data_IF_400733749996
#
_entry.id   IF_400733749996
#
_cell.length_a   1.000
_cell.length_b   1.000
_cell.length_c   1.000
_cell.angle_alpha   90.00
_cell.angle_beta   90.00
_cell.angle_gamma   90.00
#
_symmetry.space_group_name_H-M   'P 1'
#
loop_
_entity.id
_entity.type
_entity.pdbx_description
1 polymer ?
#
# COMPACT_ATOMS: atom_id res chain seq x y z
N UNK A 1 -39.27 29.20 24.75
CA UNK A 1 -40.38 29.56 24.66
C UNK A 1 -40.21 30.56 23.48
N UNK A 2 -40.66 30.19 22.32
CA UNK A 2 -41.23 30.73 20.99
C UNK A 2 -40.70 30.40 19.63
N UNK A 3 -41.13 28.52 19.83
CA UNK A 3 -41.37 28.01 18.74
C UNK A 3 -41.98 28.42 17.20
N UNK A 4 -40.89 28.52 16.26
CA UNK A 4 -41.61 28.83 14.62
C UNK A 4 -41.80 27.27 14.41
N UNK A 5 -42.62 26.65 13.38
CA UNK A 5 -43.69 25.22 13.32
C UNK A 5 -42.93 25.20 11.40
N UNK A 6 -42.39 23.91 11.44
CA UNK A 6 -42.32 23.63 9.82
C UNK A 6 -43.25 23.72 9.11
N UNK A 7 -42.88 23.59 7.98
CA UNK A 7 -43.32 23.73 6.72
C UNK A 7 -42.92 22.46 5.87
N UNK A 8 -44.36 21.94 4.67
CA UNK A 8 -43.98 20.25 4.83
C UNK A 8 -43.69 19.52 3.89
N UNK A 9 -43.47 17.82 3.96
CA UNK A 9 -42.94 17.53 2.43
C UNK A 9 -44.45 17.15 1.92
N UNK A 10 -44.56 16.99 0.80
CA UNK A 10 -45.15 16.10 -0.13
C UNK A 10 -44.62 16.57 -1.70
N UNK A 11 -44.96 15.36 -2.30
CA UNK A 11 -44.52 14.92 -3.34
C UNK A 11 -44.37 13.10 -3.72
N UNK A 12 -45.13 12.11 -4.08
CA UNK A 12 -45.44 11.19 -3.90
C UNK A 12 -44.50 10.69 -5.91
N UNK A 13 -44.66 8.93 -5.98
CA UNK A 13 -44.06 8.87 -6.68
C UNK A 13 -44.33 8.72 -8.14
N UNK A 14 -44.10 8.76 -9.33
CA UNK A 14 -44.20 8.28 -10.90
C UNK A 14 -44.04 6.96 -10.65
N UNK A 15 -44.72 6.03 -10.72
CA UNK A 15 -45.07 4.95 -11.35
C UNK A 15 -45.31 4.87 -13.20
N UNK A 16 -44.21 3.73 -13.61
CA UNK A 16 -44.93 2.73 -14.71
C UNK A 16 -44.97 2.91 -16.18
N UNK A 17 -43.75 2.99 -16.33
CA UNK A 17 -43.91 2.26 -18.36
C UNK A 17 -42.89 1.13 -18.37
N UNK A 18 -44.18 -0.35 -18.46
CA UNK A 18 -43.80 -1.68 -18.91
C UNK A 18 -44.04 -1.72 -19.86
N UNK A 19 -44.16 -2.93 -21.19
CA UNK A 19 -43.75 -3.21 -21.70
C UNK A 19 -44.26 -3.30 -23.42
N UNK A 20 -43.51 -2.96 -24.82
CA UNK A 20 -44.42 -3.40 -25.85
C UNK A 20 -43.39 -4.54 -26.36
N UNK A 21 -43.91 -5.48 -26.17
CA UNK A 21 -43.64 -6.97 -26.94
C UNK A 21 -44.29 -7.11 -28.61
N UNK A 22 -43.30 -7.62 -29.67
CA UNK A 22 -43.63 -7.80 -30.71
C UNK A 22 -43.32 -8.98 -31.14
N UNK A 23 -43.68 -9.72 -31.87
CA UNK A 23 -44.21 -11.01 -31.81
C UNK A 23 -43.34 -12.33 -32.45
N UNK A 24 -43.47 -13.36 -31.89
CA UNK A 24 -42.99 -14.73 -33.10
C UNK A 24 -44.18 -14.86 -33.84
N UNK A 25 -43.59 -15.24 -34.89
CA UNK A 25 -44.59 -15.93 -35.63
C UNK A 25 -43.98 -17.28 -36.18
N UNK A 26 -44.84 -18.53 -36.22
CA UNK A 26 -44.47 -19.57 -36.23
C UNK A 26 -44.89 -20.18 -38.20
N UNK A 27 -43.97 -21.66 -38.57
CA UNK A 27 -44.33 -22.61 -39.22
C UNK A 27 -43.66 -22.17 -40.84
N UNK A 28 -43.17 -23.16 -41.44
CA UNK A 28 -43.76 -24.03 -42.47
C UNK A 28 -42.26 -24.75 -42.58
N UNK A 29 -41.80 -25.88 -42.88
CA UNK A 29 -40.96 -27.28 -43.75
C UNK A 29 -42.31 -27.06 -44.64
N UNK A 30 -41.39 -27.59 -46.37
CA UNK A 30 -41.15 -28.99 -45.80
C UNK A 30 -40.11 -29.06 -47.62
N UNK A 31 -39.90 -30.57 -47.73
CA UNK A 31 -39.38 -31.07 -48.87
C UNK A 31 -37.20 -30.87 -49.14
N UNK A 32 -37.16 -32.36 -48.21
CA UNK A 32 -36.38 -32.82 -49.61
C UNK A 32 -36.53 -33.33 -50.84
N UNK A 33 -35.23 -32.87 -52.18
CA UNK A 33 -35.19 -34.24 -52.34
C UNK A 33 -33.41 -34.31 -52.82
N UNK A 34 -33.23 -35.95 -52.58
CA UNK A 34 -31.75 -36.46 -52.99
C UNK A 34 -32.00 -37.55 -53.95
N UNK A 35 -31.55 -37.90 -54.98
CA UNK A 35 -29.80 -37.71 -55.36
C UNK A 35 -29.78 -37.65 -56.47
N UNK A 36 -28.12 -38.03 -56.95
CA UNK A 36 -27.94 -39.37 -57.47
C UNK A 36 -26.55 -39.90 -57.15
N UNK A 37 -26.82 -41.24 -57.11
CA UNK A 37 -25.65 -42.42 -57.37
C UNK A 37 -24.76 -42.41 -59.07
N UNK A 38 -23.60 -42.95 -59.27
CA UNK A 38 -22.68 -43.83 -58.84
C UNK A 38 -21.30 -43.22 -59.94
N UNK A 39 -20.35 -44.04 -59.81
CA UNK A 39 -19.78 -45.37 -59.64
C UNK A 39 -18.56 -45.45 -59.01
N UNK A 40 -18.85 -46.34 -58.26
CA UNK A 40 -17.88 -47.76 -57.54
C UNK A 40 -16.53 -47.66 -58.77
N UNK A 41 -15.09 -47.81 -57.95
CA UNK A 41 -13.99 -48.36 -58.70
C UNK A 41 -13.28 -49.28 -57.89
N UNK A 42 -13.38 -50.88 -57.85
CA UNK A 42 -12.56 -51.63 -57.34
C UNK A 42 -11.53 -51.54 -57.69
N UNK A 43 -10.41 -51.31 -56.46
CA UNK A 43 -8.37 -51.70 -56.45
C UNK A 43 -8.33 -52.36 -55.30
N UNK A 44 -8.68 -53.37 -55.02
CA UNK A 44 -7.67 -54.42 -54.30
C UNK A 44 -6.25 -54.70 -53.93
N UNK A 45 -6.07 -55.01 -53.01
CA UNK A 45 -5.09 -54.26 -51.99
C UNK A 45 -3.60 -54.48 -51.86
N UNK A 46 -2.32 -53.07 -51.46
CA UNK A 46 -1.33 -54.05 -50.95
C UNK A 46 -0.82 -52.74 -50.74
N UNK A 47 -0.38 -52.68 -49.52
CA UNK A 47 0.58 -51.83 -49.09
C UNK A 47 0.34 -51.00 -47.55
N UNK A 48 0.52 -51.72 -46.35
CA UNK A 48 1.00 -51.05 -45.24
C UNK A 48 1.61 -49.89 -45.35
N UNK A 49 1.08 -49.18 -44.93
CA UNK A 49 1.30 -47.73 -44.40
C UNK A 49 2.44 -47.88 -43.46
N UNK A 50 3.67 -47.17 -43.58
CA UNK A 50 4.53 -47.13 -42.32
C UNK A 50 3.58 -46.37 -41.36
N UNK A 51 3.81 -47.17 -40.12
CA UNK A 51 2.66 -46.77 -38.87
C UNK A 51 3.56 -45.87 -38.51
N UNK A 52 4.21 -44.95 -38.79
CA UNK A 52 5.00 -43.76 -38.24
C UNK A 52 4.55 -42.20 -38.46
N UNK A 53 3.26 -42.44 -39.15
CA UNK A 53 2.58 -41.21 -39.27
C UNK A 53 1.41 -40.73 -38.12
N UNK A 54 0.73 -41.62 -37.49
CA UNK A 54 -0.29 -41.59 -36.43
C UNK A 54 -0.08 -40.99 -35.23
N UNK A 55 1.21 -41.04 -34.93
CA UNK A 55 1.89 -40.40 -33.49
C UNK A 55 1.91 -39.31 -33.11
N UNK A 56 1.80 -38.41 -34.18
CA UNK A 56 2.11 -37.38 -34.34
C UNK A 56 0.83 -36.08 -33.90
N UNK A 57 0.18 -36.45 -34.34
CA UNK A 57 -1.51 -35.52 -34.09
C UNK A 57 -1.64 -35.47 -32.63
N UNK A 58 -1.40 -35.80 -31.84
CA UNK A 58 -2.17 -36.68 -30.73
C UNK A 58 -1.33 -36.18 -29.68
N UNK A 59 -0.38 -34.96 -29.81
CA UNK A 59 0.13 -34.06 -28.47
C UNK A 59 -1.18 -33.03 -28.03
N UNK A 60 -2.17 -33.42 -27.20
CA UNK A 60 -3.21 -32.66 -26.66
C UNK A 60 -2.06 -31.98 -25.82
N UNK A 61 -2.18 -30.70 -25.95
CA UNK A 61 -1.58 -29.86 -25.13
C UNK A 61 -2.05 -29.93 -23.74
N UNK A 62 -1.50 -31.03 -22.85
CA UNK A 62 -1.56 -31.04 -21.47
C UNK A 62 -1.13 -29.72 -20.56
N UNK A 63 -0.59 -29.12 -21.30
CA UNK A 63 -0.37 -27.78 -20.40
C UNK A 63 -1.24 -26.75 -20.35
N UNK A 64 -1.32 -25.11 -19.99
CA UNK A 64 -2.32 -24.19 -20.28
C UNK A 64 -2.57 -23.60 -21.19
N UNK A 65 -3.00 -22.87 -21.74
CA UNK A 65 -3.49 -22.23 -22.83
C UNK A 65 -2.42 -21.36 -23.05
N UNK A 66 -1.16 -20.94 -23.98
CA UNK A 66 -0.28 -19.73 -24.04
C UNK A 66 -1.72 -18.64 -24.24
N UNK A 67 -1.05 -17.70 -23.59
CA UNK A 67 -1.45 -16.13 -23.23
C UNK A 67 -0.57 -14.92 -24.42
N UNK A 68 -0.88 -14.12 -24.40
CA UNK A 68 0.07 -12.85 -25.02
C UNK A 68 0.53 -11.76 -23.77
N UNK A 69 0.82 -11.91 -23.52
CA UNK A 69 1.28 -10.54 -22.84
C UNK A 69 0.96 -10.56 -20.87
N UNK A 70 0.41 -11.85 -20.89
CA UNK A 70 0.44 -12.27 -19.40
C UNK A 70 2.08 -12.44 -18.37
N UNK A 71 1.34 -11.75 -17.32
CA UNK A 71 2.43 -11.65 -16.25
C UNK A 71 3.06 -12.61 -15.95
N UNK A 72 4.12 -12.12 -16.18
CA UNK A 72 5.29 -13.79 -15.12
C UNK A 72 6.01 -13.60 -14.30
N UNK A 73 6.46 -14.55 -13.06
CA UNK A 73 7.31 -14.11 -11.99
C UNK A 73 8.65 -14.08 -12.19
N UNK A 74 9.35 -13.09 -12.08
CA UNK A 74 10.97 -12.99 -13.01
C UNK A 74 11.76 -14.10 -11.81
N UNK A 75 11.73 -13.57 -10.52
CA UNK A 75 12.08 -14.56 -9.04
C UNK A 75 12.70 -15.87 -9.58
N UNK A 76 13.94 -16.40 -8.83
CA UNK A 76 14.02 -18.28 -9.32
C UNK A 76 14.40 -18.23 -7.68
N UNK A 77 15.21 -19.70 -8.00
CA UNK A 77 15.19 -19.96 -6.85
C UNK A 77 16.95 -20.18 -6.46
N UNK A 78 17.82 -19.26 -7.16
CA UNK A 78 18.74 -18.82 -7.16
C UNK A 78 19.12 -17.13 -6.44
N UNK A 79 18.03 -16.58 -6.74
CA UNK A 79 17.51 -15.22 -6.33
C UNK A 79 18.17 -15.16 -4.77
N UNK A 80 18.13 -14.14 -3.96
CA UNK A 80 18.18 -14.41 -2.58
C UNK A 80 16.44 -14.49 -2.07
N UNK A 81 16.21 -15.15 -1.27
CA UNK A 81 15.08 -14.96 -0.66
C UNK A 81 14.29 -14.00 -0.04
N UNK A 82 13.16 -14.22 -0.68
CA UNK A 82 12.22 -13.13 -0.37
C UNK A 82 11.79 -12.16 0.86
N UNK A 83 11.96 -11.29 1.73
CA UNK A 83 12.06 -10.31 2.91
C UNK A 83 10.64 -9.98 3.44
N UNK A 84 10.62 -9.70 4.67
CA UNK A 84 9.92 -8.98 4.86
C UNK A 84 8.62 -9.53 4.86
N UNK A 85 7.57 -8.42 4.25
CA UNK A 85 6.47 -9.21 4.01
C UNK A 85 5.76 -9.91 2.90
N UNK A 86 6.92 -9.99 1.70
CA UNK A 86 6.78 -10.89 0.79
C UNK A 86 7.11 -12.11 1.06
N UNK A 87 8.16 -12.18 1.80
CA UNK A 87 8.95 -13.96 2.75
C UNK A 87 7.73 -14.14 3.57
N UNK A 88 6.91 -13.72 4.25
CA UNK A 88 5.56 -13.91 4.76
C UNK A 88 4.78 -14.84 4.69
N UNK A 89 4.45 -14.06 2.62
CA UNK A 89 3.42 -14.50 2.23
C UNK A 89 3.82 -15.71 1.49
N UNK A 90 4.84 -15.90 1.43
CA UNK A 90 5.55 -17.02 0.75
C UNK A 90 5.33 -18.42 1.57
N UNK A 91 5.83 -17.59 2.96
CA UNK A 91 5.64 -19.07 3.95
C UNK A 91 3.94 -19.21 4.01
N UNK A 92 3.15 -18.68 4.56
CA UNK A 92 1.61 -18.41 4.76
C UNK A 92 1.33 -18.89 3.49
N UNK A 93 1.89 -18.92 2.33
CA UNK A 93 1.53 -19.94 1.25
C UNK A 93 1.88 -21.35 1.09
N UNK A 94 2.69 -21.38 1.57
CA UNK A 94 3.92 -22.68 1.40
C UNK A 94 2.89 -24.11 2.68
N UNK A 95 2.57 -23.48 3.92
CA UNK A 95 1.88 -23.75 5.00
C UNK A 95 0.24 -23.87 4.14
N UNK A 96 0.12 -23.60 3.13
CA UNK A 96 -1.05 -23.49 2.38
C UNK A 96 -1.37 -24.50 1.69
N UNK A 97 -0.72 -25.01 0.68
CA UNK A 97 -0.72 -25.82 -0.51
C UNK A 97 0.40 -27.12 -0.39
N UNK A 98 0.04 -28.08 -0.97
CA UNK A 98 1.39 -29.14 -1.07
C UNK A 98 2.47 -28.94 -2.05
N UNK A 99 3.26 -29.46 -1.97
CA UNK A 99 4.68 -29.53 -2.52
C UNK A 99 4.16 -29.46 -4.63
N UNK A 100 3.27 -30.12 -5.01
CA UNK A 100 3.21 -30.25 -5.88
C UNK A 100 2.40 -29.52 -6.48
N UNK A 101 0.91 -28.93 -5.73
CA UNK A 101 0.46 -27.73 -6.23
C UNK A 101 1.44 -26.56 -6.72
N UNK A 102 2.16 -26.27 -5.17
CA UNK A 102 3.40 -25.02 -5.55
C UNK A 102 4.28 -25.06 -6.77
N UNK A 103 4.68 -26.32 -6.83
CA UNK A 103 5.34 -26.59 -8.44
C UNK A 103 4.45 -26.10 -9.06
N UNK A 104 3.32 -26.55 -9.75
CA UNK A 104 2.77 -26.41 -10.60
C UNK A 104 2.60 -24.76 -10.77
N UNK A 105 2.13 -23.96 -9.27
CA UNK A 105 2.09 -22.55 -9.29
C UNK A 105 3.04 -22.03 -9.90
N UNK A 106 4.48 -22.16 -9.73
CA UNK A 106 5.40 -21.84 -10.16
C UNK A 106 5.46 -21.73 -11.68
N UNK A 107 5.08 -23.23 -11.92
CA UNK A 107 4.85 -23.27 -13.69
C UNK A 107 4.56 -22.35 -14.15
N UNK A 108 3.25 -22.30 -13.68
CA UNK A 108 1.95 -21.32 -14.38
C UNK A 108 2.35 -19.94 -14.26
N UNK A 109 2.97 -19.41 -12.76
CA UNK A 109 3.70 -17.95 -12.54
C UNK A 109 4.64 -17.78 -14.24
N UNK A 110 5.68 -18.39 -14.09
CA UNK A 110 7.30 -18.51 -14.93
C UNK A 110 6.24 -18.50 -16.61
N UNK A 111 5.52 -19.29 -17.05
CA UNK A 111 4.75 -19.15 -18.00
C UNK A 111 4.21 -17.85 -18.39
N UNK A 112 4.01 -17.10 -17.41
CA UNK A 112 3.16 -15.67 -18.22
C UNK A 112 1.50 -15.88 -17.52
N UNK A 113 0.96 -17.38 -16.93
CA UNK A 113 -0.56 -17.40 -17.28
C UNK A 113 -1.44 -16.28 -16.73
N UNK A 114 -0.43 -15.21 -15.72
CA UNK A 114 -1.64 -14.17 -14.90
C UNK A 114 -1.61 -13.09 -16.18
N UNK A 115 -3.24 -13.20 -16.26
CA UNK A 115 -3.38 -12.52 -16.93
C UNK A 115 -3.39 -10.81 -16.35
N UNK A 116 -4.21 -10.59 -15.18
CA UNK A 116 -4.38 -9.21 -14.64
C UNK A 116 -4.14 -9.93 -12.92
N UNK A 117 -3.55 -9.01 -12.60
CA UNK A 117 -3.15 -9.09 -11.12
C UNK A 117 -3.61 -7.50 -10.42
N UNK A 118 -4.51 -7.60 -9.31
CA UNK A 118 -4.50 -6.60 -8.93
C UNK A 118 -4.73 -6.92 -7.03
N UNK A 119 -4.01 -6.18 -6.91
CA UNK A 119 -3.77 -5.92 -5.00
C UNK A 119 -4.66 -4.63 -4.21
N UNK A 120 -5.60 -4.82 -3.85
CA UNK A 120 -6.63 -4.22 -2.91
C UNK A 120 -7.81 -4.65 -2.21
N UNK A 121 -8.19 -3.63 -1.42
CA UNK A 121 -9.25 -3.80 -0.75
C UNK A 121 -9.50 -5.47 0.29
N UNK A 122 -8.35 -5.86 0.74
CA UNK A 122 -8.33 -7.04 1.51
C UNK A 122 -8.28 -8.66 0.47
N UNK A 123 -8.05 -8.11 -1.09
CA UNK A 123 -7.45 -9.36 -1.71
C UNK A 123 -6.56 -8.85 -2.89
N UNK A 124 -6.42 -10.54 -3.34
CA UNK A 124 -5.15 -10.15 -4.69
C UNK A 124 -5.92 -11.09 -5.01
N UNK A 125 -7.15 -10.10 -6.82
CA UNK A 125 -7.86 -10.99 -7.57
C UNK A 125 -6.66 -11.36 -8.60
N UNK A 126 -7.08 -12.27 -9.26
CA UNK A 126 -6.11 -12.66 -10.31
C UNK A 126 -6.96 -13.64 -11.56
N UNK A 127 -6.72 -13.01 -12.74
CA UNK A 127 -7.01 -13.80 -13.78
C UNK A 127 -5.99 -14.88 -14.40
N UNK A 128 -6.61 -15.85 -14.36
CA UNK A 128 -5.28 -16.75 -14.75
C UNK A 128 -5.31 -17.92 -15.58
N UNK A 129 -5.12 -17.89 -17.08
CA UNK A 129 -4.78 -18.51 -18.00
C UNK A 129 -4.89 -20.01 -17.76
N UNK A 130 -5.88 -21.22 -17.77
CA UNK A 130 -5.05 -22.52 -17.48
C UNK A 130 -5.49 -23.20 -18.75
N UNK A 131 -5.85 -24.96 -18.52
CA UNK A 131 -6.21 -25.61 -20.08
C UNK A 131 -7.64 -25.09 -20.76
N UNK A 132 -9.05 -24.05 -19.58
CA UNK A 132 -9.86 -24.73 -20.40
C UNK A 132 -9.57 -23.13 -21.13
N UNK A 133 -11.11 -22.53 -22.10
CA UNK A 133 -10.77 -21.31 -23.10
C UNK A 133 -11.03 -20.59 -22.00
N UNK A 134 -11.76 -20.41 -21.16
CA UNK A 134 -11.67 -18.75 -20.35
C UNK A 134 -11.03 -18.89 -19.22
N UNK A 135 -10.41 -17.97 -18.51
CA UNK A 135 -9.43 -17.96 -17.88
C UNK A 135 -9.98 -17.80 -16.50
N UNK A 136 -9.50 -18.25 -15.51
CA UNK A 136 -9.90 -18.95 -14.28
C UNK A 136 -10.02 -17.26 -13.34
N UNK A 137 -10.99 -16.99 -12.53
CA UNK A 137 -11.01 -16.23 -11.31
C UNK A 137 -10.55 -16.67 -10.15
N UNK A 138 -9.61 -16.08 -9.99
CA UNK A 138 -8.89 -16.49 -8.81
C UNK A 138 -9.18 -15.43 -7.60
N UNK A 139 -9.02 -15.23 -6.42
CA UNK A 139 -8.92 -14.62 -4.88
C UNK A 139 -8.11 -15.35 -4.11
N UNK A 140 -7.67 -14.42 -3.46
CA UNK A 140 -6.79 -14.52 -2.49
C UNK A 140 -7.19 -13.78 -1.38
N UNK A 141 -7.88 -14.06 -0.04
CA UNK A 141 -8.63 -13.30 0.56
C UNK A 141 -7.54 -12.38 1.86
N UNK A 142 -7.30 -11.30 2.75
CA UNK A 142 -6.84 -10.54 3.63
C UNK A 142 -8.11 -10.22 4.48
N UNK A 143 -7.47 -10.66 5.55
CA UNK A 143 -9.00 -9.60 6.78
C UNK A 143 -8.20 -8.50 6.74
N UNK A 144 -9.35 -7.24 6.35
CA UNK A 144 -9.48 -5.91 6.31
C UNK A 144 -8.78 -5.63 7.90
N UNK A 145 -8.41 -4.51 8.22
CA UNK A 145 -7.93 -3.49 9.59
C UNK A 145 -9.13 -3.17 9.69
N UNK A 146 -10.08 -3.48 10.82
CA UNK A 146 -11.22 -2.22 10.93
C UNK A 146 -10.80 -0.61 10.78
N UNK A 147 -11.92 0.05 10.50
CA UNK A 147 -11.61 2.03 10.66
C UNK A 147 -10.83 2.12 12.13
N UNK A 148 -11.85 1.66 12.66
CA UNK A 148 -11.31 2.11 14.22
C UNK A 148 -9.67 1.55 14.38
N UNK A 149 -9.35 0.58 14.58
CA UNK A 149 -8.08 -0.10 14.51
C UNK A 149 -7.32 0.62 13.73
N UNK A 150 -7.78 1.15 12.82
CA UNK A 150 -6.82 2.04 11.96
C UNK A 150 -6.15 3.37 12.23
N UNK A 151 -7.67 4.23 13.43
CA UNK A 151 -7.02 5.49 13.92
C UNK A 151 -6.52 4.88 14.96
N UNK A 152 -6.44 3.32 15.95
CA UNK A 152 -5.59 3.89 16.76
C UNK A 152 -4.12 3.30 16.11
N UNK A 153 -3.91 3.12 15.34
CA UNK A 153 -2.83 2.68 14.27
C UNK A 153 -2.03 3.82 14.09
N UNK A 154 -2.77 4.32 13.49
CA UNK A 154 -2.11 6.17 12.84
C UNK A 154 -1.59 6.95 14.43
N UNK A 155 -2.46 7.05 15.70
CA UNK A 155 -1.91 7.83 16.31
C UNK A 155 -1.03 7.23 17.33
N UNK A 156 -0.81 5.36 17.43
CA UNK A 156 0.89 5.16 17.67
C UNK A 156 1.80 5.21 16.97
N UNK A 157 2.11 5.48 15.35
CA UNK A 157 2.66 6.38 14.38
C UNK A 157 2.87 7.17 14.84
N UNK A 158 2.18 8.48 15.03
CA UNK A 158 1.75 9.60 14.75
C UNK A 158 2.93 10.06 15.94
N UNK A 159 3.40 9.16 17.22
CA UNK A 159 4.32 9.85 18.14
C UNK A 159 5.28 9.28 17.77
N UNK A 160 6.01 8.92 16.84
CA UNK A 160 7.36 8.61 15.80
C UNK A 160 7.90 9.25 14.76
N UNK A 161 8.85 10.12 14.20
CA UNK A 161 8.54 10.38 13.02
C UNK A 161 9.08 9.57 11.79
N UNK A 162 9.81 8.45 12.32
CA UNK A 162 10.45 7.50 11.81
C UNK A 162 9.65 6.84 10.85
N UNK A 163 8.10 6.71 11.34
CA UNK A 163 7.04 5.92 10.52
C UNK A 163 6.71 6.90 9.14
N UNK A 164 6.73 7.78 9.35
CA UNK A 164 6.29 8.89 8.21
C UNK A 164 7.41 9.12 7.40
N UNK A 165 8.18 9.00 7.97
CA UNK A 165 9.95 9.01 6.95
C UNK A 165 9.81 8.06 6.19
N UNK A 166 9.80 6.84 6.50
CA UNK A 166 9.76 5.75 5.84
C UNK A 166 8.78 5.18 4.75
N UNK A 167 7.36 5.89 5.31
CA UNK A 167 6.18 5.76 4.25
C UNK A 167 6.08 7.03 3.17
N UNK A 168 7.19 7.87 3.52
CA UNK A 168 7.33 8.52 2.35
C UNK A 168 8.64 8.44 1.43
N UNK A 169 9.27 7.09 1.56
CA UNK A 169 10.24 6.66 0.56
C UNK A 169 9.09 5.42 0.30
N UNK A 170 8.25 5.55 0.20
CA UNK A 170 6.90 3.72 -0.57
C UNK A 170 7.70 3.15 0.59
N UNK A 171 8.60 2.78 1.22
CA UNK A 171 9.13 1.73 2.58
C UNK A 171 8.14 1.23 3.48
N UNK A 172 7.62 0.15 4.04
CA UNK A 172 7.29 -0.33 5.17
C UNK A 172 8.24 0.12 6.47
N UNK A 173 7.60 1.04 7.66
CA UNK A 173 8.22 1.23 8.60
C UNK A 173 9.04 0.02 9.55
N UNK A 174 10.31 0.16 9.79
CA UNK A 174 10.94 -1.13 10.26
C UNK A 174 9.77 -0.39 12.02
N UNK A 175 9.64 -1.53 12.81
CA UNK A 175 9.21 -1.57 13.77
C UNK A 175 7.49 -1.46 13.87
N UNK A 176 6.79 -1.41 12.53
CA UNK A 176 5.44 -1.53 12.32
C UNK A 176 4.92 -3.30 12.38
N UNK A 177 5.58 -3.99 12.44
CA UNK A 177 5.02 -4.98 13.25
C UNK A 177 4.52 -5.29 14.86
N UNK A 178 5.99 -4.96 15.76
CA UNK A 178 5.94 -4.62 16.42
C UNK A 178 4.96 -3.77 17.04
N UNK A 179 4.61 -2.78 16.89
CA UNK A 179 3.38 -1.44 16.98
C UNK A 179 2.15 -2.07 16.80
N UNK A 180 1.95 -3.13 15.70
CA UNK A 180 0.90 -3.74 15.21
C UNK A 180 0.54 -4.96 16.54
N UNK A 181 1.48 -5.47 17.12
CA UNK A 181 1.42 -6.46 18.15
C UNK A 181 0.86 -6.31 19.48
N UNK A 182 1.27 -4.78 19.40
CA UNK A 182 0.93 -3.92 20.83
C UNK A 182 -0.72 -3.86 20.73
N UNK A 183 -1.34 -3.57 19.86
CA UNK A 183 -3.03 -3.29 19.50
C UNK A 183 -3.32 -4.55 19.01
N UNK A 184 -3.06 -6.16 19.25
CA UNK A 184 -3.39 -7.37 18.96
C UNK A 184 -3.65 -7.50 17.19
N UNK A 185 -2.80 -6.82 16.35
CA UNK A 185 -3.35 -6.78 15.13
C UNK A 185 -2.01 -7.57 14.87
N UNK A 186 -2.38 -7.64 13.45
CA UNK A 186 -0.82 -8.74 12.12
C UNK A 186 -1.25 -7.59 11.30
N UNK A 187 0.24 -7.85 10.37
CA UNK A 187 0.03 -6.97 9.08
C UNK A 187 -0.31 -8.21 8.06
N UNK A 188 0.62 -9.36 8.24
CA UNK A 188 0.29 -10.49 7.25
C UNK A 188 -0.86 -11.52 8.65
N UNK A 189 -1.56 -11.70 7.61
CA UNK A 189 -2.43 -12.75 8.77
C UNK A 189 -1.81 -14.47 8.97
N UNK A 190 -2.36 -14.57 9.78
CA UNK A 190 -1.60 -16.20 10.67
C UNK A 190 -2.55 -17.13 8.87
N UNK A 191 -1.62 -18.20 8.67
CA UNK A 191 -2.41 -19.35 8.26
C UNK A 191 -3.68 -20.09 8.60
N UNK A 192 -4.65 -20.48 8.04
CA UNK A 192 -4.37 -20.59 6.67
C UNK A 192 -4.38 -19.83 5.82
N UNK A 193 -4.04 -19.47 3.66
CA UNK A 193 -4.65 -18.58 3.39
C UNK A 193 -6.23 -19.13 2.66
N UNK A 194 -6.94 -18.39 3.22
CA UNK A 194 -8.27 -18.12 2.59
C UNK A 194 -7.67 -17.66 0.96
N UNK A 195 -8.55 -18.65 -0.16
CA UNK A 195 -8.47 -18.53 -1.23
C UNK A 195 -9.52 -19.08 -2.17
N UNK A 196 -10.29 -18.79 -3.22
CA UNK A 196 -11.50 -18.54 -3.88
C UNK A 196 -11.04 -18.84 -5.69
N UNK A 197 -11.46 -19.97 -6.21
CA UNK A 197 -11.03 -20.13 -7.63
C UNK A 197 -12.29 -20.74 -8.42
N UNK A 198 -12.42 -20.58 -9.42
CA UNK A 198 -13.38 -21.02 -9.88
C UNK A 198 -12.95 -22.42 -11.07
N UNK A 199 -11.69 -22.88 -10.25
CA UNK A 199 -11.58 -24.23 -11.09
C UNK A 199 -12.55 -25.49 -10.31
N UNK A 200 -12.32 -27.05 -10.54
CA UNK A 200 -12.53 -27.90 -9.99
C UNK A 200 -11.58 -28.56 -8.86
N UNK A 201 -10.30 -27.62 -8.91
CA UNK A 201 -9.01 -28.14 -8.08
C UNK A 201 -9.60 -28.05 -6.57
N UNK A 202 -9.12 -28.55 -5.68
CA UNK A 202 -9.12 -28.09 -4.48
C UNK A 202 -8.69 -26.82 -4.09
N UNK A 203 -9.04 -25.69 -3.14
CA UNK A 203 -8.47 -24.81 -2.53
C UNK A 203 -7.35 -24.85 -1.46
N UNK A 204 -6.08 -24.33 -1.47
CA UNK A 204 -5.99 -23.53 -2.62
C UNK A 204 -5.38 -24.39 -3.98
N UNK A 205 -5.76 -24.10 -5.21
CA UNK A 205 -5.36 -24.72 -6.03
C UNK A 205 -3.84 -23.96 -6.86
N UNK A 206 -3.30 -24.43 -7.51
CA UNK A 206 -2.16 -23.71 -8.61
C UNK A 206 -2.31 -22.59 -9.10
N UNK A 207 -3.66 -22.23 -9.46
CA UNK A 207 -3.79 -20.80 -10.22
C UNK A 207 -3.51 -20.00 -8.66
N UNK A 208 -4.22 -20.18 -7.81
CA UNK A 208 -4.00 -19.41 -6.14
C UNK A 208 -2.51 -19.19 -6.04
N UNK A 209 -1.86 -20.40 -6.03
CA UNK A 209 -0.35 -20.37 -5.74
C UNK A 209 0.42 -19.68 -6.86
N UNK A 210 -0.11 -19.89 -7.83
CA UNK A 210 0.69 -18.33 -9.18
C UNK A 210 0.31 -17.74 -8.42
N UNK A 211 -0.85 -16.97 -8.53
CA UNK A 211 -1.36 -15.76 -7.66
C UNK A 211 -0.31 -15.31 -6.70
N UNK A 212 -0.13 -16.48 -5.35
CA UNK A 212 0.34 -15.80 -4.45
C UNK A 212 1.87 -15.85 -4.92
N UNK A 213 2.62 -16.58 -5.31
CA UNK A 213 3.96 -16.41 -5.74
C UNK A 213 4.22 -14.64 -6.59
N UNK A 214 3.34 -14.51 -7.52
CA UNK A 214 3.08 -13.03 -8.22
C UNK A 214 3.09 -12.05 -7.43
N UNK A 215 1.85 -12.14 -6.48
CA UNK A 215 1.90 -11.24 -5.13
C UNK A 215 3.20 -10.94 -4.27
N UNK A 216 3.90 -11.94 -4.04
CA UNK A 216 4.49 -11.85 -3.09
C UNK A 216 5.99 -11.25 -4.01
N UNK A 217 6.11 -11.47 -5.10
CA UNK A 217 7.05 -10.73 -5.68
C UNK A 217 6.35 -9.31 -6.09
N UNK A 218 6.09 -9.00 -6.19
CA UNK A 218 5.05 -7.24 -6.13
C UNK A 218 5.64 -6.65 -5.01
N UNK A 219 4.99 -7.45 -4.07
CA UNK A 219 5.44 -6.94 -2.38
C UNK A 219 6.75 -7.08 -1.89
N UNK A 220 7.77 -7.62 -2.63
CA UNK A 220 9.45 -7.86 -2.63
C UNK A 220 9.71 -6.06 -3.23
N UNK A 221 8.93 -5.68 -4.14
CA UNK A 221 9.34 -4.80 -4.75
C UNK A 221 8.58 -3.39 -4.44
N UNK A 222 7.38 -3.25 -3.77
CA UNK A 222 6.89 -2.94 -3.52
C UNK A 222 6.33 -3.10 -2.05
N UNK A 223 6.59 -2.98 -0.80
CA UNK A 223 6.29 -3.80 0.44
C UNK A 223 5.07 -2.76 0.95
N UNK A 224 4.61 -2.06 0.52
CA UNK A 224 3.65 -0.61 0.95
C UNK A 224 2.32 -0.96 0.54
N UNK A 225 2.23 -1.38 -0.56
CA UNK A 225 1.07 -2.47 -1.17
C UNK A 225 0.02 -3.38 0.40
N UNK A 226 0.49 -3.79 0.95
CA UNK A 226 0.27 -4.43 1.88
C UNK A 226 -0.42 -4.07 3.03
N UNK A 227 -0.54 -2.01 3.43
CA UNK A 227 -1.45 -1.93 4.05
C UNK A 227 -3.00 -1.43 2.70
N UNK A 228 -2.66 -1.08 1.24
CA UNK A 228 -3.80 -1.63 0.29
C UNK A 228 -4.07 -2.63 0.89
N UNK A 229 -3.69 -3.53 0.81
CA UNK A 229 -4.56 -5.17 0.66
C UNK A 229 -4.89 -4.91 2.40
N UNK A 230 -4.51 -4.32 3.59
CA UNK A 230 -5.20 -4.10 4.51
C UNK A 230 -6.09 -3.39 5.29
N UNK A 231 -6.53 -2.59 4.05
CA UNK A 231 -7.86 -1.68 3.66
C UNK A 231 -7.28 -0.11 3.78
N UNK A 232 -5.79 0.31 4.05
CA UNK A 232 -5.09 1.17 4.12
C UNK A 232 -4.41 1.86 2.68
N UNK A 233 -4.92 2.19 1.97
CA UNK A 233 -3.86 2.83 1.14
C UNK A 233 -3.21 4.00 1.24
N UNK A 234 -1.44 3.69 0.66
CA UNK A 234 -0.38 4.53 1.11
C UNK A 234 -0.93 5.76 1.29
N UNK A 235 -0.88 6.24 0.44
CA UNK A 235 -1.71 7.85 0.48
C UNK A 235 -2.34 8.34 1.06
N UNK A 236 -3.63 7.64 1.88
CA UNK A 236 -4.47 7.78 2.45
C UNK A 236 -3.85 7.93 4.26
N UNK A 237 -2.87 6.71 4.23
CA UNK A 237 -2.08 6.81 5.41
C UNK A 237 -1.37 8.04 5.67
N UNK A 238 -0.48 8.02 4.95
CA UNK A 238 0.74 9.84 4.59
C UNK A 238 -0.44 10.81 5.21
N UNK A 239 -1.44 11.42 4.53
CA UNK A 239 -2.27 12.15 4.99
C UNK A 239 -3.29 12.20 6.44
N UNK A 240 -3.74 11.10 6.71
CA UNK A 240 -3.74 10.71 8.36
C UNK A 240 -2.79 10.82 8.99
N UNK A 241 -1.43 10.81 8.57
CA UNK A 241 -0.52 10.29 9.97
C UNK A 241 0.16 12.34 9.88
N UNK A 242 0.28 12.88 8.43
CA UNK A 242 0.61 14.34 8.80
C UNK A 242 -0.72 15.21 9.49
N UNK A 243 -1.73 14.44 9.33
CA UNK A 243 -2.97 15.22 10.79
C UNK A 243 -3.10 14.69 11.76
N UNK A 244 -2.73 13.50 12.33
CA UNK A 244 -2.55 13.31 13.43
C UNK A 244 -0.95 13.79 14.40
N UNK A 245 0.13 13.96 13.34
CA UNK A 245 1.46 14.57 13.76
C UNK A 245 0.82 16.30 14.08
N UNK A 246 0.32 16.84 12.67
CA UNK A 246 -0.35 18.21 13.22
C UNK A 246 -1.04 18.20 14.26
N UNK A 247 -2.03 17.60 14.77
CA UNK A 247 -2.80 17.60 15.92
C UNK A 247 -2.33 17.80 17.26
N UNK A 248 -1.04 16.75 16.96
CA UNK A 248 -0.14 16.23 18.43
C UNK A 248 0.72 17.23 18.57
N UNK A 249 1.34 17.85 17.98
CA UNK A 249 2.25 19.31 17.44
C UNK A 249 1.45 20.51 18.06
N UNK A 250 0.17 20.43 17.92
CA UNK A 250 -0.73 21.85 18.08
C UNK A 250 -0.53 21.84 19.72
N UNK A 251 -0.01 20.85 19.91
CA UNK A 251 0.34 20.59 22.00
C UNK A 251 1.70 20.50 22.50
N UNK A 252 2.46 20.31 21.37
CA UNK A 252 3.85 19.66 21.76
C UNK A 252 5.09 20.22 20.81
N UNK A 253 4.52 20.65 19.86
CA UNK A 253 6.10 21.42 18.77
C UNK A 253 6.50 22.20 19.30
N UNK A 254 6.84 22.71 20.63
CA UNK A 254 7.57 23.64 20.49
C UNK A 254 9.43 23.46 20.06
N UNK A 255 9.86 23.81 19.60
CA UNK A 255 11.15 23.68 18.92
C UNK A 255 11.93 24.09 20.27
N UNK A 256 10.96 24.80 21.35
CA UNK A 256 11.65 25.53 22.33
C UNK A 256 11.02 25.53 23.64
N UNK A 257 10.25 24.96 24.19
CA UNK A 257 9.27 25.28 25.29
C UNK A 257 8.94 27.05 25.14
N UNK A 258 7.49 27.11 24.55
CA UNK A 258 7.30 28.43 24.44
C UNK A 258 7.60 28.61 25.63
N UNK A 259 8.20 29.90 26.23
CA UNK A 259 8.42 30.57 27.82
C UNK A 259 7.23 30.73 27.99
N UNK A 260 6.68 30.29 29.10
CA UNK A 260 5.74 30.05 29.91
C UNK A 260 5.32 32.03 30.19
N UNK A 261 4.85 32.13 29.39
CA UNK A 261 4.86 33.94 29.57
C UNK A 261 4.00 33.30 30.72
N UNK A 262 4.26 33.94 32.01
CA UNK A 262 3.06 33.91 33.03
C UNK A 262 1.93 35.38 32.79
N UNK A 263 0.54 34.56 32.88
CA UNK A 263 -0.16 35.44 32.80
C UNK A 263 0.10 36.46 34.01
N UNK A 264 0.77 37.85 33.92
CA UNK A 264 0.98 38.50 34.93
C UNK A 264 0.08 39.24 35.11
N UNK A 265 -0.88 39.11 36.20
CA UNK A 265 -2.17 40.12 36.47
C UNK A 265 -1.88 41.40 36.31
N UNK A 266 -0.79 41.70 35.88
CA UNK A 266 -0.44 43.43 35.64
C UNK A 266 -0.69 43.86 34.20
N UNK A 267 -1.30 44.66 34.06
CA UNK A 267 -1.05 45.50 32.49
C UNK A 267 0.01 46.16 32.32
N UNK A 268 1.19 45.53 31.30
CA UNK A 268 2.24 46.48 30.84
C UNK A 268 1.89 47.83 30.27
N UNK A 269 3.09 48.91 31.67
CA UNK A 269 2.86 50.09 30.74
C UNK A 269 2.60 50.52 29.38
N UNK A 270 1.83 51.57 29.39
CA UNK A 270 2.43 51.67 27.32
C UNK A 270 3.90 51.91 26.93
N UNK A 271 4.41 51.16 25.99
CA UNK A 271 5.21 50.84 25.23
C UNK A 271 5.83 52.19 25.22
N UNK A 272 5.68 53.21 24.90
CA UNK A 272 5.74 55.08 24.82
C UNK A 272 6.70 55.15 25.99
N UNK A 273 5.89 54.61 27.34
CA UNK A 273 6.60 54.76 28.53
C UNK A 273 8.00 53.91 28.68
N UNK A 274 8.46 53.41 27.85
CA UNK A 274 9.39 51.85 28.41
C UNK A 274 10.77 52.06 27.36
N UNK A 275 10.02 52.87 26.81
CA UNK A 275 11.55 53.05 25.57
C UNK A 275 12.93 53.34 26.13
N UNK A 276 13.23 53.89 27.11
CA UNK A 276 14.15 54.05 27.61
C UNK A 276 14.90 53.03 28.21
N UNK A 277 14.24 51.93 29.31
CA UNK A 277 14.50 50.48 29.18
C UNK A 277 14.32 49.62 28.67
N UNK A 278 13.96 49.33 28.00
CA UNK A 278 13.04 48.11 26.81
C UNK A 278 14.43 46.81 26.69
N UNK A 279 15.47 47.48 26.43
CA UNK A 279 16.60 46.56 26.22
C UNK A 279 16.56 45.99 27.72
N UNK A 280 16.75 46.22 28.60
CA UNK A 280 17.45 46.68 30.44
C UNK A 280 16.36 45.04 30.78
N UNK A 281 16.75 44.12 31.14
CA UNK A 281 15.79 43.63 32.64
C UNK A 281 15.55 44.41 33.62
N UNK A 282 14.11 44.36 34.19
CA UNK A 282 13.29 45.37 35.18
C UNK A 282 14.34 44.73 36.51
N UNK A 283 14.37 45.77 37.25
CA UNK A 283 14.82 45.48 38.36
C UNK A 283 13.97 44.13 39.52
N UNK A 284 14.69 43.37 39.93
CA UNK A 284 14.34 42.18 40.23
C UNK A 284 13.59 40.96 39.59
N UNK A 285 14.07 41.52 37.81
CA UNK A 285 14.30 39.72 37.06
C UNK A 285 14.94 38.75 37.66
N UNK A 286 14.43 37.81 38.04
CA UNK A 286 14.70 36.54 37.99
C UNK A 286 15.62 36.40 36.95
N UNK A 287 16.81 35.64 37.02
CA UNK A 287 17.77 35.28 35.82
C UNK A 287 17.11 34.04 35.10
N UNK A 288 16.98 34.27 33.84
CA UNK A 288 16.38 33.25 33.04
C UNK A 288 17.10 31.78 33.38
N UNK A 289 16.25 31.03 33.38
CA UNK A 289 16.61 29.53 33.96
C UNK A 289 18.14 29.47 33.25
N UNK A 290 18.39 28.21 33.44
CA UNK A 290 20.00 28.41 32.96
C UNK A 290 19.53 27.45 31.40
N UNK A 291 20.06 27.87 30.17
CA UNK A 291 19.90 27.25 28.90
C UNK A 291 19.47 25.91 28.99
N UNK A 292 18.39 25.37 28.64
CA UNK A 292 18.54 23.61 28.63
C UNK A 292 19.49 23.21 27.59
N UNK A 293 20.14 22.06 27.58
CA UNK A 293 21.00 21.82 26.66
C UNK A 293 20.21 21.27 24.96
N UNK A 294 20.27 22.25 24.33
CA UNK A 294 19.61 22.29 23.12
C UNK A 294 21.06 21.43 21.84
N UNK A 295 19.80 20.44 21.30
CA UNK A 295 20.85 20.33 20.36
C UNK A 295 21.61 21.38 18.97
N UNK A 296 23.16 21.30 18.90
CA UNK A 296 24.20 22.29 18.56
C UNK A 296 23.54 22.29 16.91
N UNK A 297 23.45 23.76 16.80
CA UNK A 297 22.77 24.32 15.30
C UNK A 297 21.46 24.24 14.90
N UNK A 298 20.54 23.79 15.77
CA UNK A 298 19.06 23.51 15.68
C UNK A 298 17.95 24.45 14.38
N UNK A 299 18.80 25.51 14.45
CA UNK A 299 17.86 26.29 13.58
C UNK A 299 18.26 26.21 12.20
N UNK A 300 19.59 26.05 11.79
CA UNK A 300 20.54 25.80 10.96
C UNK A 300 20.20 24.67 10.25
N UNK A 301 19.83 23.70 11.24
CA UNK A 301 19.79 22.01 10.33
C UNK A 301 18.15 22.09 10.07
N UNK A 302 17.46 22.95 10.78
CA UNK A 302 16.35 22.59 9.92
C UNK A 302 15.72 23.39 8.78
N UNK A 303 16.76 24.23 8.50
CA UNK A 303 16.61 25.16 7.30
C UNK A 303 16.93 24.18 5.74
N UNK A 304 17.63 23.29 6.27
CA UNK A 304 18.28 22.52 5.48
C UNK A 304 19.34 22.97 4.54
N UNK A 305 19.89 22.30 3.16
CA UNK A 305 20.97 23.17 2.40
C UNK A 305 20.56 24.19 1.62
N UNK A 306 21.42 25.05 2.01
CA UNK A 306 21.23 26.29 1.59
C UNK A 306 21.23 26.45 -0.49
N UNK A 307 20.52 26.95 -0.87
CA UNK A 307 20.16 26.79 -2.34
C UNK A 307 20.98 27.88 -3.40
N UNK A 308 22.42 28.72 -2.37
CA UNK A 308 23.25 29.91 -3.14
C UNK A 308 24.37 28.53 -2.84
N UNK A 309 24.87 28.71 -4.68
CA UNK A 309 26.06 28.05 -4.72
C UNK A 309 27.78 28.82 -4.62
N UNK A 310 28.22 27.86 -3.56
CA UNK A 310 29.77 28.34 -2.81
C UNK A 310 30.65 27.26 -3.25
N UNK A 311 31.89 27.79 -2.96
CA UNK A 311 32.94 26.99 -2.33
C UNK A 311 32.38 26.36 -1.20
N UNK A 312 31.52 26.93 -0.10
CA UNK A 312 31.78 25.73 1.01
C UNK A 312 30.01 25.91 1.32
N UNK A 313 29.76 24.79 1.87
CA UNK A 313 28.37 24.61 2.48
C UNK A 313 27.90 26.02 3.52
N UNK A 314 27.13 26.83 2.74
CA UNK A 314 26.50 28.37 3.65
C UNK A 314 26.25 28.04 5.48
N UNK A 315 25.42 26.43 5.34
CA UNK A 315 24.88 25.94 6.60
C UNK A 315 26.06 25.70 7.38
N UNK A 316 27.08 24.83 7.41
CA UNK A 316 28.32 24.94 7.77
C UNK A 316 29.29 26.15 7.85
N UNK A 317 29.19 27.05 7.51
CA UNK A 317 29.65 28.20 7.65
C UNK A 317 28.86 28.99 8.81
N UNK A 318 27.86 29.35 8.63
CA UNK A 318 27.54 30.21 9.72
C UNK A 318 27.33 29.02 11.46
N UNK A 319 27.25 27.81 11.11
CA UNK A 319 27.73 26.87 12.13
C UNK A 319 28.80 27.61 12.83
N UNK A 320 30.01 27.73 12.50
CA UNK A 320 31.42 27.89 13.45
C UNK A 320 31.36 29.24 13.56
N UNK A 321 30.44 30.22 13.05
CA UNK A 321 30.11 31.57 13.25
C UNK A 321 29.76 31.80 14.61
N UNK A 322 28.54 31.41 14.63
CA UNK A 322 27.56 30.82 15.91
C UNK A 322 28.31 30.06 17.18
N UNK A 323 29.07 29.49 16.57
CA UNK A 323 29.80 28.36 17.80
C UNK A 323 31.02 29.71 18.09
N UNK A 324 31.72 30.02 17.34
CA UNK A 324 32.82 31.43 17.35
C UNK A 324 32.31 32.79 18.68
N UNK A 325 30.73 33.21 18.14
CA UNK A 325 30.32 33.98 18.80
C UNK A 325 30.03 33.50 20.38
N UNK A 326 29.16 32.51 20.46
CA UNK A 326 28.89 32.08 21.42
C UNK A 326 29.71 31.63 22.72
N UNK A 327 31.26 31.18 22.15
CA UNK A 327 32.15 31.21 23.09
C UNK A 327 32.67 32.31 23.52
N UNK A 328 32.75 33.59 22.44
CA UNK A 328 33.21 34.69 23.11
C UNK A 328 32.29 35.12 24.47
N UNK A 329 30.72 35.44 23.81
CA UNK A 329 29.97 35.89 24.47
C UNK A 329 30.20 34.65 26.01
N UNK A 330 30.45 33.53 26.15
CA UNK A 330 30.30 32.97 27.35
C UNK A 330 31.72 33.74 28.22
N UNK A 331 33.37 34.01 27.24
CA UNK A 331 34.28 34.49 28.29
C UNK A 331 33.88 35.65 28.73
N UNK A 332 33.29 36.36 28.30
CA UNK A 332 32.18 37.97 28.24
C UNK A 332 31.88 37.81 29.86
N UNK A 333 30.71 37.10 29.79
CA UNK A 333 30.28 36.69 31.26
C UNK A 333 31.49 36.08 31.88
N UNK A 334 31.75 35.20 32.07
CA UNK A 334 32.93 34.64 32.82
C UNK A 334 33.83 36.01 33.37
N UNK A 335 34.15 36.85 32.51
CA UNK A 335 35.14 37.96 33.18
C UNK A 335 34.54 38.84 33.92
N UNK A 336 33.10 38.82 33.82
CA UNK A 336 31.73 40.01 34.23
C UNK A 336 31.56 39.31 35.81
N UNK A 337 31.62 38.02 35.94
CA UNK A 337 31.48 37.51 37.12
C UNK A 337 32.39 37.40 38.10
N UNK A 338 34.21 37.87 37.63
CA UNK A 338 34.81 37.62 38.47
C UNK A 338 35.31 39.08 38.91
#
# INVERSE_FOLDING_TARGET
MSEKPPVPADGAPVSGVDPEAVPADASASPDTPSPPTTPANAGTPGGTPPSSGAAQWERRNEGPRRVRGGQKLRWRDTDPPMTGVAGRIIDLLDASVTPAVRQEGIEYARQGQILVLEMDGGAVRATVQGRRRAPYDTRLHFDVIAPEDWDRIVDAMASEAAYLVSLLADELPDGIDELLETLDLRLVPPAPLATECDCADAAPCKHAAAAGLLAAERLQADPALMLGLRGMPLERLRVRLRQARALQAHGVASAHVDPMIPESQVDPPALETCLDAFWRPPPGAADPPPPTKHLSHALLRRLGPSPLTGKFPFVGLLASIYDHVAEHARELEDRLEE
#
